data_IF_346227446169
#
_entry.id   IF_346227446169
#
_cell.length_a   1.000
_cell.length_b   1.000
_cell.length_c   1.000
_cell.angle_alpha   90.00
_cell.angle_beta   90.00
_cell.angle_gamma   90.00
#
_symmetry.space_group_name_H-M   'P 1'
#
loop_
_entity.id
_entity.type
_entity.pdbx_description
1 polymer ?
#
# COMPACT_ATOMS: atom_id res chain seq x y z
N UNK A 1 14.11 4.28 15.67
CA UNK A 1 14.70 3.38 17.07
C UNK A 1 15.26 2.34 16.80
N UNK A 2 16.32 1.68 17.50
CA UNK A 2 16.86 0.33 17.19
C UNK A 2 16.38 -0.87 18.42
N UNK A 3 15.04 -1.14 18.06
CA UNK A 3 14.72 -1.44 18.78
C UNK A 3 15.24 -3.22 19.27
N UNK A 4 16.23 -3.89 18.37
CA UNK A 4 16.79 -4.90 18.58
C UNK A 4 17.76 -4.55 19.16
N UNK A 5 18.14 -3.35 19.77
CA UNK A 5 19.55 -3.39 21.29
C UNK A 5 18.57 -3.49 22.62
N UNK A 6 17.38 -3.33 22.69
CA UNK A 6 16.55 -3.28 23.79
C UNK A 6 16.21 -4.97 24.03
N UNK A 7 16.23 -5.20 25.30
CA UNK A 7 15.35 -6.37 25.84
C UNK A 7 14.28 -6.39 25.68
N UNK A 8 13.99 -7.44 26.16
CA UNK A 8 11.88 -7.29 25.94
C UNK A 8 10.98 -6.82 26.87
N UNK A 9 12.16 -6.45 28.04
CA UNK A 9 11.15 -6.13 29.28
C UNK A 9 11.49 -4.34 28.57
N UNK A 10 12.31 -3.75 28.52
CA UNK A 10 12.47 -2.36 27.88
C UNK A 10 12.15 -2.18 26.53
N UNK A 11 11.55 -3.00 26.00
CA UNK A 11 10.69 -2.75 24.79
C UNK A 11 9.25 -2.49 24.79
N UNK A 12 8.93 -3.68 26.36
CA UNK A 12 7.41 -3.36 26.66
C UNK A 12 7.40 -1.97 27.32
N UNK A 13 8.24 -1.58 28.21
CA UNK A 13 8.12 -0.57 29.25
C UNK A 13 8.35 0.95 28.25
N UNK A 14 8.86 1.34 27.43
CA UNK A 14 8.98 1.97 26.03
C UNK A 14 7.59 2.15 25.35
N UNK A 15 6.86 1.09 25.02
CA UNK A 15 5.83 1.23 24.41
C UNK A 15 4.71 1.53 25.62
N UNK A 16 4.73 1.45 26.92
CA UNK A 16 3.84 1.11 27.74
C UNK A 16 3.13 0.47 27.87
N UNK A 17 3.23 -0.80 27.64
CA UNK A 17 2.62 -2.07 27.30
C UNK A 17 3.05 -3.64 28.43
N UNK A 18 2.18 -4.79 28.23
CA UNK A 18 2.79 -5.63 29.32
C UNK A 18 2.74 -6.92 28.35
N UNK A 19 2.85 -7.77 28.59
CA UNK A 19 3.42 -9.45 28.18
C UNK A 19 1.61 -9.81 27.93
N UNK A 20 0.94 -9.19 28.74
CA UNK A 20 -0.62 -9.42 28.90
C UNK A 20 -1.34 -8.82 27.43
N UNK A 21 -0.80 -7.64 26.98
CA UNK A 21 -1.27 -7.32 25.93
C UNK A 21 -1.69 -5.73 26.46
N UNK A 22 -2.31 -5.23 25.10
CA UNK A 22 -3.22 -3.33 25.52
C UNK A 22 -4.68 -3.75 25.91
N UNK A 23 -5.05 -3.37 26.71
CA UNK A 23 -6.95 -2.89 26.55
C UNK A 23 -8.00 -2.80 25.42
N UNK A 24 -8.53 -2.98 24.99
CA UNK A 24 -9.41 -2.70 24.05
C UNK A 24 -9.47 -1.13 23.71
N UNK A 25 -9.56 -0.69 24.85
CA UNK A 25 -9.61 0.93 24.98
C UNK A 25 -8.57 1.53 24.69
N UNK A 26 -6.99 1.13 24.69
CA UNK A 26 -5.96 1.62 24.73
C UNK A 26 -5.66 0.86 23.22
N UNK A 27 -6.01 0.02 22.53
CA UNK A 27 -5.27 -0.64 21.35
C UNK A 27 -6.49 0.64 20.34
N UNK A 28 -7.73 0.97 20.72
CA UNK A 28 -8.44 2.16 19.83
C UNK A 28 -8.08 3.48 19.73
N UNK A 29 -7.30 3.81 21.30
CA UNK A 29 -7.09 4.77 21.29
C UNK A 29 -5.20 4.90 20.27
N UNK A 30 -4.83 4.08 20.30
CA UNK A 30 -3.73 4.03 19.71
C UNK A 30 -3.80 3.95 17.86
N UNK A 31 -4.95 3.42 17.78
CA UNK A 31 -5.52 3.46 16.17
C UNK A 31 -6.29 4.20 15.66
N UNK A 32 -6.24 5.76 16.65
CA UNK A 32 -6.92 7.11 16.28
C UNK A 32 -5.53 7.56 16.38
N UNK A 33 -4.47 7.69 16.80
CA UNK A 33 -2.93 8.15 16.74
C UNK A 33 -2.35 8.02 15.77
N UNK A 34 -2.08 6.76 16.05
CA UNK A 34 -1.06 6.00 14.48
C UNK A 34 -1.96 5.92 13.52
N UNK A 35 -2.96 6.17 13.33
CA UNK A 35 -3.60 4.82 11.88
C UNK A 35 -3.66 3.92 12.20
N UNK A 36 -4.11 2.95 10.78
CA UNK A 36 -4.30 2.04 10.33
C UNK A 36 -2.90 1.10 10.18
N UNK A 37 -2.78 -0.19 10.21
CA UNK A 37 -1.43 -1.04 9.96
C UNK A 37 -1.82 -1.17 8.51
N UNK A 38 -1.95 -0.59 7.69
CA UNK A 38 -1.40 -0.42 6.17
C UNK A 38 -0.41 0.44 5.42
N UNK A 39 0.00 -0.07 4.28
CA UNK A 39 0.96 0.49 3.32
C UNK A 39 -0.18 2.16 3.13
N UNK A 40 0.11 2.95 2.80
CA UNK A 40 -0.55 3.71 1.77
C UNK A 40 -0.15 3.47 0.46
N UNK A 41 -1.29 3.61 -0.17
CA UNK A 41 -1.73 3.10 -1.68
C UNK A 41 -1.36 4.60 -2.16
N UNK A 42 -0.73 4.86 -3.78
CA UNK A 42 -0.57 5.47 -4.01
C UNK A 42 -1.10 6.66 -4.65
N UNK A 43 -0.90 7.92 -5.17
CA UNK A 43 -2.26 8.88 -5.00
C UNK A 43 -3.46 8.22 -5.80
N UNK A 44 -4.44 7.84 -5.28
CA UNK A 44 -5.37 7.25 -5.67
C UNK A 44 -6.29 8.68 -6.92
N UNK A 45 -6.77 8.25 -7.73
CA UNK A 45 -7.33 9.25 -8.81
C UNK A 45 -8.53 9.87 -8.13
N UNK A 46 -8.76 11.20 -7.70
CA UNK A 46 -9.84 11.34 -7.21
C UNK A 46 -11.22 11.18 -8.12
N UNK A 47 -12.49 11.49 -8.03
CA UNK A 47 -13.43 11.21 -9.26
C UNK A 47 -13.33 12.21 -9.68
N UNK A 48 -13.11 13.61 -9.54
CA UNK A 48 -12.64 14.64 -10.33
C UNK A 48 -11.36 14.44 -11.26
N UNK A 49 -10.60 13.95 -10.49
CA UNK A 49 -9.12 13.61 -11.40
C UNK A 49 -9.38 12.21 -12.57
N UNK A 50 -10.41 11.55 -12.18
CA UNK A 50 -10.77 10.19 -13.25
C UNK A 50 -11.27 10.89 -14.41
N UNK A 51 -12.40 11.87 -14.07
CA UNK A 51 -13.21 12.79 -14.81
C UNK A 51 -12.50 13.26 -15.57
N UNK A 52 -11.51 14.61 -15.34
CA UNK A 52 -10.33 15.38 -16.08
C UNK A 52 -9.41 14.35 -16.94
N UNK A 53 -9.30 13.33 -16.50
CA UNK A 53 -8.30 12.10 -17.24
C UNK A 53 -8.85 12.17 -18.86
N UNK A 54 -10.29 11.53 -18.18
CA UNK A 54 -11.14 11.62 -19.93
C UNK A 54 -10.79 12.67 -20.91
N UNK A 55 -11.04 14.23 -20.20
CA UNK A 55 -10.81 15.33 -21.35
C UNK A 55 -9.20 15.41 -21.54
N UNK A 56 -8.35 15.09 -21.03
CA UNK A 56 -6.69 14.50 -21.40
C UNK A 56 -6.78 13.41 -22.22
N UNK A 57 -7.28 13.03 -22.84
CA UNK A 57 -7.60 11.93 -23.85
C UNK A 57 -7.17 12.46 -25.40
N UNK A 58 -6.15 11.94 -25.75
CA UNK A 58 -5.84 12.94 -26.91
C UNK A 58 -7.04 12.79 -28.26
N UNK A 59 -8.07 11.60 -28.36
CA UNK A 59 -9.05 11.51 -29.09
C UNK A 59 -10.17 12.24 -28.76
N UNK A 60 -10.30 12.12 -27.57
CA UNK A 60 -11.35 13.92 -27.04
C UNK A 60 -11.00 14.87 -27.43
N UNK A 61 -9.57 14.83 -27.20
CA UNK A 61 -9.09 16.75 -27.51
C UNK A 61 -9.31 16.58 -29.34
N UNK A 62 -8.87 15.92 -29.44
CA UNK A 62 -9.51 16.09 -31.61
C UNK A 62 -11.08 16.06 -31.97
N UNK A 63 -11.76 15.35 -30.88
CA UNK A 63 -13.34 15.83 -31.47
C UNK A 63 -13.43 16.91 -30.52
N UNK A 64 -13.25 17.15 -29.65
CA UNK A 64 -13.33 19.00 -28.99
C UNK A 64 -12.82 20.34 -30.15
N UNK A 65 -11.79 19.45 -30.52
CA UNK A 65 -11.28 20.56 -31.40
C UNK A 65 -12.45 20.64 -32.79
N UNK A 66 -12.25 19.38 -33.61
CA UNK A 66 -14.19 19.36 -34.62
C UNK A 66 -14.95 19.80 -34.30
N UNK A 67 -15.34 20.08 -32.67
CA UNK A 67 -16.85 20.70 -32.46
C UNK A 67 -16.42 22.43 -32.08
N UNK A 68 -15.43 22.74 -31.89
CA UNK A 68 -15.12 24.09 -32.46
C UNK A 68 -15.42 24.50 -33.22
N UNK A 69 -14.34 24.11 -34.19
CA UNK A 69 -14.46 24.15 -35.81
C UNK A 69 -15.78 24.25 -36.53
N UNK A 70 -16.58 23.21 -36.15
CA UNK A 70 -17.90 22.97 -36.50
C UNK A 70 -19.03 23.82 -36.35
N UNK A 71 -18.51 24.31 -34.86
CA UNK A 71 -19.67 25.84 -34.09
C UNK A 71 -19.74 26.85 -34.87
N UNK A 72 -17.92 27.48 -34.92
CA UNK A 72 -17.63 28.76 -35.97
C UNK A 72 -17.70 28.73 -37.39
N UNK A 73 -18.47 27.78 -37.96
CA UNK A 73 -18.87 27.35 -39.46
C UNK A 73 -20.27 27.77 -39.21
N UNK A 74 -20.87 27.66 -38.02
CA UNK A 74 -22.15 27.87 -37.88
C UNK A 74 -23.23 26.60 -37.83
N UNK A 75 -22.69 25.27 -37.99
CA UNK A 75 -23.14 24.15 -37.90
C UNK A 75 -23.79 23.68 -36.66
N UNK A 76 -24.38 24.02 -36.30
CA UNK A 76 -25.17 23.72 -34.58
C UNK A 76 -25.55 22.44 -34.37
N UNK A 77 -26.11 21.73 -36.02
CA UNK A 77 -26.46 20.36 -35.67
C UNK A 77 -25.26 19.59 -35.19
N UNK A 78 -24.16 19.60 -36.19
CA UNK A 78 -23.05 18.88 -36.02
C UNK A 78 -22.18 19.18 -34.53
N UNK A 79 -22.25 20.23 -34.41
CA UNK A 79 -21.33 20.76 -32.85
C UNK A 79 -22.02 20.06 -31.71
N UNK A 80 -23.73 20.32 -31.36
CA UNK A 80 -24.21 19.51 -30.48
C UNK A 80 -24.05 17.81 -30.46
N UNK A 81 -24.05 17.08 -31.80
CA UNK A 81 -23.81 15.68 -31.87
C UNK A 81 -22.17 15.84 -31.50
N UNK A 82 -21.43 16.35 -32.08
CA UNK A 82 -20.01 15.83 -31.38
C UNK A 82 -19.79 16.14 -29.82
N UNK A 83 -20.65 16.87 -29.34
CA UNK A 83 -20.79 17.88 -27.71
C UNK A 83 -21.15 16.30 -27.37
N UNK A 84 -22.68 15.83 -27.53
CA UNK A 84 -23.28 15.05 -27.11
C UNK A 84 -22.38 13.50 -26.68
N UNK A 85 -22.15 13.36 -27.89
CA UNK A 85 -20.65 12.16 -28.18
C UNK A 85 -19.39 11.46 -27.34
N UNK A 86 -19.32 13.22 -26.79
CA UNK A 86 -18.32 13.34 -25.93
C UNK A 86 -18.25 13.41 -24.61
N UNK A 87 -19.32 14.18 -24.04
CA UNK A 87 -20.23 14.16 -22.74
C UNK A 87 -20.84 12.25 -22.29
N UNK A 88 -21.05 11.48 -23.69
CA UNK A 88 -21.84 10.16 -23.50
C UNK A 88 -20.73 9.47 -22.97
N UNK A 89 -19.68 9.18 -23.64
CA UNK A 89 -18.24 8.68 -23.57
C UNK A 89 -17.48 8.75 -22.19
N UNK A 90 -17.34 10.39 -21.82
CA UNK A 90 -16.80 10.38 -20.43
C UNK A 90 -17.64 9.87 -19.24
N UNK A 91 -19.19 9.88 -19.32
CA UNK A 91 -20.05 9.65 -18.31
C UNK A 91 -20.19 8.12 -18.39
N UNK A 92 -19.58 7.45 -19.34
CA UNK A 92 -19.62 5.77 -19.28
C UNK A 92 -18.27 5.36 -19.03
N UNK A 93 -17.25 5.86 -19.58
CA UNK A 93 -15.74 5.34 -19.12
C UNK A 93 -15.74 6.15 -17.31
N UNK A 94 -16.20 7.26 -16.82
CA UNK A 94 -16.14 7.61 -15.45
C UNK A 94 -16.77 6.09 -14.56
N UNK A 95 -18.27 5.97 -15.15
CA UNK A 95 -18.64 4.83 -14.76
C UNK A 95 -17.92 3.24 -14.89
N UNK A 96 -17.20 3.38 -15.79
CA UNK A 96 -17.05 1.60 -15.92
C UNK A 96 -15.58 1.76 -15.21
N UNK A 97 -14.55 2.82 -15.25
CA UNK A 97 -13.12 2.91 -14.10
C UNK A 97 -13.98 3.04 -12.57
N UNK A 98 -14.93 3.52 -12.43
CA UNK A 98 -15.41 3.79 -11.02
C UNK A 98 -15.83 2.45 -10.34
N UNK A 99 -16.79 1.13 -11.08
CA UNK A 99 -17.33 0.37 -11.00
C UNK A 99 -16.31 -0.68 -11.08
N UNK A 100 -15.09 -0.57 -11.81
CA UNK A 100 -13.98 -1.26 -11.56
C UNK A 100 -13.43 -0.98 -10.25
N UNK A 101 -12.76 -0.02 -10.24
CA UNK A 101 -12.14 0.39 -8.88
C UNK A 101 -12.51 -0.24 -7.23
N UNK A 102 -14.05 0.08 -7.66
CA UNK A 102 -15.10 -0.43 -6.03
C UNK A 102 -15.23 -2.32 -6.47
N UNK A 103 -14.93 -2.28 -7.02
CA UNK A 103 -14.57 -4.29 -7.34
C UNK A 103 -13.54 -4.29 -7.30
N UNK A 104 -12.69 -4.05 -7.13
CA UNK A 104 -11.42 -3.80 -6.64
C UNK A 104 -10.60 -4.02 -5.26
N UNK A 105 -11.28 -2.80 -4.72
CA UNK A 105 -11.34 -2.49 -3.06
C UNK A 105 -12.22 -3.35 -2.58
N UNK A 106 -13.47 -4.76 -3.09
CA UNK A 106 -14.45 -5.21 -2.29
C UNK A 106 -13.17 -6.61 -2.48
N UNK A 107 -12.56 -6.88 -3.48
CA UNK A 107 -12.01 -8.10 -3.29
C UNK A 107 -10.66 -7.95 -1.90
N UNK A 108 -9.86 -6.63 -2.28
CA UNK A 108 -8.96 -6.22 -0.95
C UNK A 108 -9.08 -6.85 0.16
N UNK A 109 -10.79 -6.23 0.20
CA UNK A 109 -11.17 -6.21 2.02
C UNK A 109 -11.77 -7.76 2.16
N UNK A 110 -11.77 -8.57 1.41
CA UNK A 110 -12.42 -10.20 1.58
C UNK A 110 -11.13 -11.03 1.73
N UNK A 111 -10.06 -10.66 1.17
CA UNK A 111 -8.69 -11.19 1.27
C UNK A 111 -7.71 -10.16 2.01
N UNK A 112 -8.47 -9.17 2.95
CA UNK A 112 -7.47 -8.61 4.32
C UNK A 112 -7.26 -9.21 5.17
N UNK A 113 -5.28 -9.44 5.22
CA UNK A 113 -4.94 -10.15 6.36
C UNK A 113 -5.52 -10.14 7.96
N UNK A 114 -5.27 -11.07 8.61
CA UNK A 114 -5.78 -11.30 9.61
C UNK A 114 -4.69 -11.80 10.63
N UNK A 115 -4.68 -11.13 11.91
CA UNK A 115 -3.22 -11.39 13.02
C UNK A 115 -4.15 -11.93 14.58
N UNK A 116 -3.28 -12.88 14.91
CA UNK A 116 -3.81 -12.90 16.80
C UNK A 116 -3.26 -12.48 17.36
N UNK A 117 -3.71 -11.78 18.11
CA UNK A 117 -2.87 -10.70 18.97
C UNK A 117 -3.65 -11.33 20.68
N UNK A 118 -2.65 -11.05 21.52
CA UNK A 118 -3.57 -10.94 23.40
C UNK A 118 -3.54 -9.43 23.17
N UNK A 119 -4.93 -9.88 24.08
CA UNK A 119 -5.04 -7.95 24.73
C UNK A 119 -5.93 -8.47 25.84
N UNK A 120 -5.75 -7.81 26.87
CA UNK A 120 -6.38 -8.25 27.98
C UNK A 120 -6.32 -9.83 28.43
N UNK A 121 -4.96 -10.86 28.44
CA UNK A 121 -4.91 -11.60 28.77
C UNK A 121 -5.80 -12.61 27.78
N UNK A 122 -6.50 -12.13 26.94
CA UNK A 122 -7.11 -13.07 26.04
C UNK A 122 -6.30 -12.93 24.69
N UNK A 123 -6.76 -14.05 23.73
CA UNK A 123 -6.16 -14.44 22.71
C UNK A 123 -7.28 -13.77 21.69
N UNK A 124 -6.94 -13.36 20.78
CA UNK A 124 -8.49 -13.08 19.58
C UNK A 124 -7.67 -12.40 18.36
N UNK A 125 -8.52 -13.14 17.27
CA UNK A 125 -8.33 -12.34 16.08
C UNK A 125 -8.79 -11.33 15.58
N UNK A 126 -7.48 -10.41 15.18
CA UNK A 126 -8.08 -9.17 14.77
C UNK A 126 -7.69 -8.75 13.47
N UNK A 127 -7.79 -7.56 12.40
CA UNK A 127 -7.66 -7.60 11.30
C UNK A 127 -6.36 -6.78 11.02
N UNK A 128 -5.34 -7.32 10.39
CA UNK A 128 -3.96 -6.99 10.56
C UNK A 128 -4.26 -5.34 10.31
N UNK A 129 -5.10 -4.94 9.79
CA UNK A 129 -4.67 -3.14 10.14
C UNK A 129 -5.25 -2.54 10.90
N UNK A 130 -5.93 -3.34 11.80
CA UNK A 130 -6.50 -2.90 13.56
C UNK A 130 -5.14 -2.81 14.66
N UNK A 131 -4.04 -3.49 14.06
CA UNK A 131 -2.97 -3.79 14.56
C UNK A 131 -2.03 -2.12 15.32
N UNK A 132 -2.04 -2.18 16.19
CA UNK A 132 -1.30 -0.50 16.73
C UNK A 132 0.34 -1.24 17.73
N UNK A 133 1.16 0.15 17.42
CA UNK A 133 2.01 -0.32 18.46
C UNK A 133 1.71 -0.62 19.60
N UNK A 134 2.41 -1.26 20.67
CA UNK A 134 2.15 -2.11 21.51
C UNK A 134 1.41 -3.31 21.60
N UNK A 135 0.77 -3.85 20.84
CA UNK A 135 0.25 -4.94 20.81
C UNK A 135 1.20 -5.82 21.16
N UNK A 136 0.38 -7.06 21.41
CA UNK A 136 1.46 -8.47 21.70
C UNK A 136 0.53 -9.16 20.72
N UNK A 137 1.62 -9.84 19.59
CA UNK A 137 0.95 -10.55 18.20
C UNK A 137 1.97 -12.23 18.85
N UNK A 138 1.20 -13.36 18.58
CA UNK A 138 1.62 -14.38 18.44
C UNK A 138 1.55 -14.47 17.12
N UNK A 139 2.88 -15.26 16.74
CA UNK A 139 3.68 -15.62 15.76
C UNK A 139 3.74 -17.49 15.48
N UNK A 140 2.55 -18.05 14.47
CA UNK A 140 2.46 -19.40 14.24
C UNK A 140 3.31 -19.97 12.83
N UNK A 141 3.58 -21.11 12.78
CA UNK A 141 3.99 -21.66 11.17
C UNK A 141 2.79 -21.43 9.89
N UNK A 142 3.29 -20.64 8.99
CA UNK A 142 2.24 -20.65 8.06
C UNK A 142 1.67 -19.28 8.12
N UNK A 143 1.83 -18.65 9.00
CA UNK A 143 1.28 -17.05 9.05
C UNK A 143 2.41 -16.43 8.62
N UNK A 144 1.56 -15.06 8.77
CA UNK A 144 2.64 -13.86 8.09
C UNK A 144 2.96 -12.93 9.23
N UNK A 145 4.00 -12.02 9.27
CA UNK A 145 3.98 -11.14 10.39
C UNK A 145 3.28 -10.02 10.23
N UNK A 146 2.55 -9.56 10.85
CA UNK A 146 1.37 -8.49 10.23
C UNK A 146 2.00 -7.24 10.45
N UNK A 147 3.10 -6.78 10.96
CA UNK A 147 3.84 -5.62 11.44
C UNK A 147 5.58 -5.84 11.61
N UNK A 148 5.92 -4.79 12.08
CA UNK A 148 7.25 -5.18 12.56
C UNK A 148 7.40 -5.53 14.38
N UNK A 149 7.92 -6.47 14.75
CA UNK A 149 8.06 -7.12 15.74
C UNK A 149 9.11 -7.11 17.05
N UNK A 150 9.25 -7.02 17.67
CA UNK A 150 10.44 -6.75 18.70
C UNK A 150 10.10 -8.02 19.89
N UNK A 151 10.62 -9.42 19.48
CA UNK A 151 10.52 -10.70 19.82
C UNK A 151 11.13 -10.95 21.55
N UNK A 152 9.54 -11.43 22.07
CA UNK A 152 9.72 -11.54 23.32
C UNK A 152 9.91 -12.45 23.90
N UNK A 153 9.32 -13.68 23.09
CA UNK A 153 9.73 -14.99 23.18
C UNK A 153 9.61 -16.04 21.58
N UNK A 154 10.56 -16.80 21.32
CA UNK A 154 11.07 -17.74 20.24
C UNK A 154 11.35 -18.94 20.65
N UNK A 155 10.24 -20.01 20.07
CA UNK A 155 10.49 -21.76 19.96
C UNK A 155 10.49 -22.04 18.61
N UNK A 156 11.96 -22.20 18.58
CA UNK A 156 12.67 -22.67 17.16
C UNK A 156 11.95 -21.86 16.18
N UNK A 157 11.61 -20.46 16.41
CA UNK A 157 11.24 -19.83 15.14
C UNK A 157 11.93 -19.20 14.80
N UNK A 158 11.57 -19.88 12.77
CA UNK A 158 12.22 -19.35 11.89
C UNK A 158 11.14 -18.47 10.58
N UNK A 159 12.23 -17.64 10.25
CA UNK A 159 11.13 -16.56 9.36
C UNK A 159 11.35 -17.04 8.09
N UNK A 160 10.79 -16.69 7.24
CA UNK A 160 11.64 -16.38 5.34
C UNK A 160 11.43 -14.97 5.59
N UNK A 161 12.98 -14.61 5.25
CA UNK A 161 12.81 -12.99 4.98
C UNK A 161 12.97 -12.75 3.88
N UNK A 162 12.98 -13.14 2.62
CA UNK A 162 13.15 -13.24 1.80
C UNK A 162 12.45 -12.22 0.74
N UNK A 163 11.20 -11.45 0.97
CA UNK A 163 10.76 -10.38 0.80
C UNK A 163 11.40 -8.85 1.28
N UNK A 164 12.19 -9.03 1.57
CA UNK A 164 13.04 -7.85 2.95
C UNK A 164 14.46 -7.66 2.61
N UNK A 165 14.71 -8.65 2.40
CA UNK A 165 16.68 -9.40 2.32
C UNK A 165 16.62 -10.07 1.15
N UNK A 166 16.10 -10.87 0.65
CA UNK A 166 16.15 -11.31 -0.82
C UNK A 166 17.18 -12.77 -0.69
N UNK A 167 17.17 -12.78 0.80
CA UNK A 167 17.66 -14.34 1.16
C UNK A 167 16.58 -15.44 1.17
N UNK A 168 16.87 -16.76 0.83
CA UNK A 168 15.50 -17.42 0.38
C UNK A 168 16.01 -18.68 1.69
N UNK A 169 16.75 -18.13 2.50
CA UNK A 169 16.94 -19.36 3.38
C UNK A 169 16.63 -18.88 4.98
N UNK A 170 15.77 -19.19 5.59
CA UNK A 170 15.01 -19.05 6.70
C UNK A 170 16.01 -18.79 8.01
N UNK A 171 15.51 -17.70 8.17
CA UNK A 171 16.10 -17.03 9.70
C UNK A 171 16.11 -17.59 10.82
N UNK A 172 16.26 -17.94 11.41
CA UNK A 172 16.32 -18.74 12.84
C UNK A 172 16.33 -17.13 14.01
N UNK A 173 15.30 -17.46 14.72
CA UNK A 173 15.14 -15.87 15.95
C UNK A 173 15.32 -16.47 17.06
N UNK A 174 15.61 -15.11 17.69
CA UNK A 174 16.14 -15.23 18.89
C UNK A 174 15.70 -13.92 20.15
N UNK A 175 16.03 -14.05 21.27
CA UNK A 175 15.45 -13.16 21.88
C UNK A 175 16.22 -12.03 23.04
N UNK A 176 17.34 -12.32 22.61
CA UNK A 176 18.81 -11.53 23.57
C UNK A 176 18.47 -10.22 22.81
N UNK A 177 18.87 -9.07 23.70
CA UNK A 177 19.10 -8.03 22.80
C UNK A 177 20.49 -8.09 22.12
N UNK A 178 20.98 -6.87 20.73
CA UNK A 178 21.82 -7.33 20.03
C UNK A 178 22.25 -5.85 20.15
N UNK A 179 23.34 -5.59 20.96
CA UNK A 179 24.28 -4.41 21.37
C UNK A 179 24.59 -3.74 20.11
N UNK A 180 24.90 -4.13 18.85
CA UNK A 180 25.62 -3.56 17.98
C UNK A 180 24.43 -2.92 16.85
N UNK A 181 24.43 -1.64 17.01
CA UNK A 181 23.83 0.01 16.28
C UNK A 181 23.62 -0.26 14.99
N UNK A 182 24.78 -0.66 14.31
CA UNK A 182 24.75 -0.64 12.66
C UNK A 182 24.47 -2.14 12.25
N UNK A 183 23.38 -2.69 12.78
CA UNK A 183 23.14 -4.32 12.15
C UNK A 183 22.28 -3.82 10.90
N UNK A 184 22.56 -4.54 9.68
CA UNK A 184 21.58 -4.72 8.84
C UNK A 184 20.35 -5.18 8.94
N UNK A 185 18.77 -5.17 8.62
CA UNK A 185 17.70 -5.43 8.54
C UNK A 185 17.94 -6.84 8.87
N UNK A 186 18.56 -7.88 7.72
CA UNK A 186 18.41 -9.40 7.89
C UNK A 186 19.50 -9.91 9.15
N UNK A 187 20.16 -9.05 9.96
CA UNK A 187 20.99 -9.24 11.02
C UNK A 187 20.49 -9.37 12.48
N UNK A 188 19.36 -8.46 12.32
CA UNK A 188 18.37 -8.07 13.63
C UNK A 188 17.80 -9.54 13.69
N UNK A 189 18.21 -10.74 14.50
CA UNK A 189 17.00 -11.88 14.54
C UNK A 189 16.47 -11.99 15.55
N UNK A 190 16.25 -11.35 16.15
CA UNK A 190 15.74 -11.03 17.71
C UNK A 190 14.37 -9.93 17.27
N UNK A 191 14.03 -9.53 16.06
CA UNK A 191 12.97 -8.74 15.30
C UNK A 191 12.75 -10.05 14.62
N UNK A 192 11.00 -9.59 14.08
CA UNK A 192 10.35 -10.11 13.06
C UNK A 192 9.76 -9.21 12.16
N UNK A 193 9.71 -8.69 10.63
CA UNK A 193 9.43 -7.89 10.11
C UNK A 193 8.04 -7.92 9.40
N UNK A 194 7.33 -7.23 8.91
CA UNK A 194 6.45 -7.33 8.34
C UNK A 194 6.20 -7.53 6.87
N UNK A 195 5.29 -8.75 6.46
CA UNK A 195 4.66 -9.46 5.03
C UNK A 195 6.26 -10.58 5.32
N UNK A 196 7.05 -10.57 6.35
CA UNK A 196 7.86 -12.22 6.48
C UNK A 196 6.91 -13.23 7.13
N UNK A 197 7.26 -14.48 5.99
CA UNK A 197 6.29 -15.63 6.89
C UNK A 197 6.86 -16.53 7.62
N UNK A 198 6.06 -16.60 8.88
CA UNK A 198 6.61 -17.44 9.65
C UNK A 198 7.00 -19.25 9.00
N UNK A 199 7.69 -19.79 9.19
CA UNK A 199 8.24 -21.02 7.75
C UNK A 199 7.83 -22.17 9.06
N UNK A 200 8.69 -22.56 9.96
CA UNK A 200 8.48 -23.02 11.40
C UNK A 200 8.64 -22.53 12.83
N UNK A 201 8.07 -23.43 13.14
CA UNK A 201 8.14 -22.96 15.56
C UNK A 201 6.76 -21.86 15.45
N UNK A 202 7.05 -21.24 16.59
CA UNK A 202 6.04 -20.18 17.20
C UNK A 202 6.95 -19.46 17.86
N UNK A 203 6.25 -18.25 18.18
CA UNK A 203 6.95 -16.57 19.34
C UNK A 203 5.75 -16.24 19.73
N UNK A 204 6.28 -15.05 20.28
CA UNK A 204 5.50 -13.75 20.82
C UNK A 204 6.14 -12.84 20.05
N UNK A 205 5.58 -11.35 19.54
CA UNK A 205 6.31 -10.33 19.84
C UNK A 205 5.62 -8.67 20.17
N UNK A 206 6.33 -8.25 20.45
CA UNK A 206 5.24 -6.54 20.92
C UNK A 206 5.71 -5.65 19.53
N UNK A 207 4.39 -5.17 18.92
CA UNK A 207 4.77 -4.17 17.71
C UNK A 207 5.48 -2.91 17.99
N UNK A 208 6.17 -2.66 17.27
CA UNK A 208 6.96 -1.72 17.71
C UNK A 208 6.85 -0.59 16.24
N UNK A 209 6.50 -1.43 15.11
CA UNK A 209 5.92 0.01 14.10
C UNK A 209 4.85 -0.41 13.20
N UNK A 210 4.38 -0.03 12.73
CA UNK A 210 2.87 -0.22 11.79
C UNK A 210 3.24 0.58 10.57
N UNK A 211 2.30 0.08 9.35
CA UNK A 211 1.81 1.00 8.15
C UNK A 211 3.43 1.33 7.76
N UNK A 212 3.79 2.58 7.51
CA UNK A 212 4.49 3.10 6.46
C UNK A 212 5.90 3.03 7.80
N UNK A 213 5.62 2.76 9.16
CA UNK A 213 6.78 3.19 9.76
C UNK A 213 7.22 1.58 10.01
N UNK A 214 7.47 1.03 9.29
CA UNK A 214 7.95 -0.63 9.23
C UNK A 214 8.91 -0.67 8.07
N UNK A 215 9.92 -1.68 8.48
CA UNK A 215 10.87 -1.69 7.15
C UNK A 215 10.23 -1.57 5.90
N UNK A 216 9.33 -2.52 5.75
CA UNK A 216 8.77 -2.73 4.49
C UNK A 216 8.04 -1.28 3.75
N UNK A 217 7.42 -0.45 4.82
CA UNK A 217 6.81 0.50 4.68
C UNK A 217 7.66 1.83 4.39
N UNK A 218 8.90 1.60 4.76
CA UNK A 218 10.24 2.38 4.27
C UNK A 218 10.83 1.87 2.80
N UNK A 219 10.67 1.09 2.36
CA UNK A 219 10.77 0.15 1.21
C UNK A 219 9.68 1.12 0.11
N UNK A 220 8.45 0.89 0.61
CA UNK A 220 7.14 1.45 -0.22
C UNK A 220 7.21 2.66 -0.12
N UNK A 221 7.78 3.58 0.74
CA UNK A 221 7.88 5.01 0.58
C UNK A 221 8.92 5.64 -0.56
N UNK A 222 10.13 5.10 -0.86
CA UNK A 222 11.46 4.75 -1.48
C UNK A 222 11.01 4.56 -2.72
N UNK A 223 9.83 3.62 -3.02
CA UNK A 223 9.16 3.58 -4.22
C UNK A 223 8.36 4.47 -4.90
N UNK A 224 7.74 5.03 -3.61
CA UNK A 224 6.68 6.14 -4.35
C UNK A 224 6.95 7.13 -4.88
N UNK A 225 8.12 7.45 -4.05
CA UNK A 225 8.95 8.93 -4.75
C UNK A 225 9.96 8.43 -5.56
N UNK A 226 9.97 7.60 -6.37
CA UNK A 226 10.35 7.10 -7.51
C UNK A 226 9.80 7.33 -8.73
N UNK A 227 9.91 8.59 -9.25
CA UNK A 227 8.76 8.75 -10.80
C UNK A 227 8.77 7.65 -11.31
N UNK A 228 7.46 8.35 -12.09
CA UNK A 228 6.38 7.23 -12.69
C UNK A 228 6.90 7.13 -14.01
N UNK A 229 8.24 6.66 -14.33
CA UNK A 229 8.47 6.66 -15.89
C UNK A 229 7.32 6.11 -16.92
N UNK A 230 6.37 6.82 -17.41
CA UNK A 230 5.85 6.22 -18.93
C UNK A 230 6.42 4.89 -19.78
N UNK A 231 5.65 4.23 -20.16
CA UNK A 231 6.33 2.84 -21.11
C UNK A 231 7.13 3.53 -22.41
N UNK A 232 8.07 2.61 -23.20
CA UNK A 232 8.35 3.15 -24.53
C UNK A 232 7.09 3.20 -24.87
N UNK A 233 6.49 2.44 -25.20
CA UNK A 233 5.16 2.19 -25.92
C UNK A 233 4.03 3.44 -26.02
N UNK A 234 3.72 3.98 -24.45
CA UNK A 234 3.11 4.90 -24.14
C UNK A 234 3.63 6.40 -25.28
N UNK A 235 5.31 6.16 -24.52
CA UNK A 235 6.21 7.19 -25.56
C UNK A 235 5.74 7.54 -26.58
N UNK A 236 5.46 6.53 -27.92
CA UNK A 236 5.96 6.26 -29.10
C UNK A 236 4.18 6.47 -29.80
N UNK A 237 3.11 5.99 -28.59
CA UNK A 237 1.83 6.29 -29.21
C UNK A 237 1.23 7.61 -29.10
N UNK A 238 1.64 8.17 -27.44
CA UNK A 238 1.71 9.75 -27.35
C UNK A 238 2.24 10.73 -29.00
N UNK A 239 3.69 10.18 -29.29
CA UNK A 239 3.92 10.62 -30.61
C UNK A 239 3.44 10.29 -32.07
N UNK A 240 3.19 9.35 -32.18
CA UNK A 240 1.92 8.62 -33.30
C UNK A 240 0.74 10.31 -33.35
N UNK A 241 0.29 9.72 -32.04
CA UNK A 241 -0.94 10.48 -31.69
C UNK A 241 -0.27 12.13 -32.16
N UNK A 242 0.26 12.93 -31.78
CA UNK A 242 1.19 14.12 -32.26
C UNK A 242 1.62 14.44 -33.57
N UNK A 243 2.02 13.40 -34.12
CA UNK A 243 2.23 13.25 -35.85
C UNK A 243 0.85 13.53 -36.57
N UNK A 244 -0.18 12.16 -36.80
CA UNK A 244 -0.85 11.91 -36.99
C UNK A 244 -1.76 13.56 -36.87
N UNK A 245 -2.23 14.17 -35.77
CA UNK A 245 -2.84 15.43 -35.55
C UNK A 245 -2.18 16.24 -36.18
N UNK A 246 -0.74 16.64 -36.65
CA UNK A 246 -0.53 17.61 -37.45
C UNK A 246 -0.23 17.54 -39.01
N UNK A 247 -0.39 15.86 -38.97
CA UNK A 247 -0.86 15.63 -40.70
C UNK A 247 -2.01 15.67 -40.61
N UNK A 248 -3.44 15.40 -40.05
CA UNK A 248 -4.45 16.23 -40.25
C UNK A 248 -4.68 17.55 -40.17
N UNK A 249 -4.26 18.82 -39.78
CA UNK A 249 -3.96 19.83 -39.58
C UNK A 249 -3.16 20.44 -40.98
N UNK A 250 -2.43 19.93 -41.38
CA UNK A 250 -1.58 20.02 -42.36
C UNK A 250 -2.38 19.49 -44.19
N UNK A 251 -3.28 18.69 -43.96
CA UNK A 251 -4.04 18.37 -44.78
C UNK A 251 -5.39 19.75 -44.99
N UNK A 252 -5.80 20.02 -43.87
CA UNK A 252 -6.31 20.76 -43.60
C UNK A 252 -6.57 22.54 -43.89
N UNK A 253 -5.26 22.49 -43.97
CA UNK A 253 -4.34 23.76 -44.41
C UNK A 253 -4.04 24.43 -45.85
#
# INVERSE_FOLDING_TARGET
MDWHQRSAAAALDALRTSADGLTGAEARRRLTEHGPNVLREGKRRTALGMLAGQFTDFMILVLLGAAVISGLIGDVVDTIAIIAIVVLNAVIGFVQEYRAERAMEALKAMAAPTATVLREGTTSVVPAAEIVPGDIVLLEAGRIAPADLRLLEAALLRLAEAPLTGESVPVEKTIAPLPEAALAVGDRKNMAFKGTTVTYGRGRGVVVATGMDTEFGRIATLLQEAEEVKTPLQRRLARFGQRLSLAVLAICA
#
